data_IF_694416270516
#
_entry.id   IF_694416270516
#
_cell.length_a   1.000
_cell.length_b   1.000
_cell.length_c   1.000
_cell.angle_alpha   90.00
_cell.angle_beta   90.00
_cell.angle_gamma   90.00
#
_symmetry.space_group_name_H-M   'P 1'
#
loop_
_entity.id
_entity.type
_entity.pdbx_description
1 polymer ?
#
# COMPACT_ATOMS: atom_id res chain seq x y z
N UNK A 1 22.43 -27.88 1.62
CA UNK A 1 22.73 -28.50 2.56
C UNK A 1 23.08 -27.70 4.14
N UNK A 2 24.26 -27.64 3.54
CA UNK A 2 25.54 -26.65 4.43
C UNK A 2 24.73 -25.49 5.57
N UNK A 3 24.39 -24.76 4.43
CA UNK A 3 23.51 -23.32 5.53
C UNK A 3 22.66 -23.65 6.35
N UNK A 4 21.67 -24.36 5.69
CA UNK A 4 20.99 -24.89 6.76
C UNK A 4 20.75 -24.93 8.08
N UNK A 5 22.10 -25.95 7.86
CA UNK A 5 22.53 -26.83 9.13
C UNK A 5 23.64 -25.90 10.02
N UNK A 6 24.20 -25.16 9.02
CA UNK A 6 25.36 -24.33 9.92
C UNK A 6 24.29 -22.78 10.57
N UNK A 7 23.14 -22.81 10.06
CA UNK A 7 21.95 -21.99 10.75
C UNK A 7 21.30 -22.71 12.28
N UNK A 8 21.38 -24.12 11.90
CA UNK A 8 20.77 -24.94 13.37
C UNK A 8 21.55 -24.54 14.60
N UNK A 9 22.76 -23.90 14.48
CA UNK A 9 23.36 -24.00 15.46
C UNK A 9 22.46 -22.35 16.38
N UNK A 10 22.41 -22.71 17.49
CA UNK A 10 21.45 -21.92 18.22
C UNK A 10 22.71 -20.60 19.07
N UNK A 11 22.46 -19.34 18.08
CA UNK A 11 23.44 -18.58 18.28
C UNK A 11 24.12 -17.97 16.94
N UNK A 12 23.50 -17.97 15.85
CA UNK A 12 24.20 -17.40 15.10
C UNK A 12 23.00 -16.36 14.54
N UNK A 13 23.38 -14.94 14.42
CA UNK A 13 22.69 -14.07 14.18
C UNK A 13 22.32 -14.32 13.03
N UNK A 14 20.90 -14.27 12.31
CA UNK A 14 20.52 -14.71 10.92
C UNK A 14 20.66 -13.58 9.60
N UNK A 15 21.00 -12.45 10.37
CA UNK A 15 21.14 -11.29 9.74
C UNK A 15 22.87 -10.60 9.21
N UNK A 16 23.43 -11.96 9.80
CA UNK A 16 24.85 -11.37 9.86
C UNK A 16 25.42 -11.56 8.67
N UNK A 17 26.01 -10.40 7.47
CA UNK A 17 26.28 -10.26 6.49
C UNK A 17 28.07 -11.19 6.61
N UNK A 18 27.77 -12.01 5.36
CA UNK A 18 29.59 -12.46 5.11
C UNK A 18 30.36 -11.71 4.40
N UNK A 19 31.42 -12.09 4.08
CA UNK A 19 32.90 -11.18 3.42
C UNK A 19 32.12 -10.41 2.38
N UNK A 20 31.30 -10.75 1.66
CA UNK A 20 30.75 -9.71 0.40
C UNK A 20 29.86 -8.49 0.92
N UNK A 21 29.84 -8.54 2.22
CA UNK A 21 28.15 -7.38 2.55
C UNK A 21 26.86 -8.47 2.19
N UNK A 22 26.61 -9.44 2.06
CA UNK A 22 25.45 -10.40 2.09
C UNK A 22 24.70 -11.21 3.05
N UNK A 23 23.53 -11.54 3.46
CA UNK A 23 22.99 -11.42 4.25
C UNK A 23 22.68 -13.19 3.62
N UNK A 24 22.19 -14.68 4.84
CA UNK A 24 22.00 -15.74 4.18
C UNK A 24 21.02 -15.69 3.11
N UNK A 25 19.60 -14.74 3.27
CA UNK A 25 18.27 -14.62 2.49
C UNK A 25 18.95 -13.64 1.37
N UNK A 26 20.00 -12.77 1.22
CA UNK A 26 20.01 -12.30 -0.19
C UNK A 26 21.03 -13.62 -0.68
N UNK A 27 21.68 -14.33 -0.55
CA UNK A 27 22.63 -15.19 -1.36
C UNK A 27 21.07 -16.41 -1.70
N UNK A 28 20.43 -16.52 -0.39
CA UNK A 28 19.28 -17.69 -1.09
C UNK A 28 18.54 -17.21 -2.45
N UNK A 29 18.20 -15.81 -2.00
CA UNK A 29 17.08 -14.78 -2.80
C UNK A 29 17.79 -15.24 -4.69
N UNK A 30 19.54 -14.85 -4.54
CA UNK A 30 20.14 -15.38 -5.47
C UNK A 30 20.20 -16.30 -5.94
N UNK A 31 20.01 -17.65 -5.16
CA UNK A 31 20.78 -19.21 -5.98
C UNK A 31 19.34 -19.78 -6.23
N UNK A 32 18.37 -19.52 -6.22
CA UNK A 32 17.16 -20.32 -6.21
C UNK A 32 16.45 -21.15 -5.26
N UNK A 33 16.72 -21.37 -3.68
CA UNK A 33 16.42 -21.64 -2.83
C UNK A 33 15.57 -21.02 -2.37
N UNK A 34 14.32 -21.67 -2.55
CA UNK A 34 12.94 -21.30 -2.25
C UNK A 34 12.93 -21.52 -0.77
N UNK A 35 12.83 -22.93 -0.64
CA UNK A 35 13.03 -23.93 1.05
C UNK A 35 13.53 -22.86 2.47
N UNK A 36 15.30 -22.47 1.39
CA UNK A 36 16.41 -21.90 2.31
C UNK A 36 15.40 -20.61 2.61
N UNK A 37 15.03 -19.84 2.06
CA UNK A 37 14.54 -18.44 2.02
C UNK A 37 13.29 -18.86 3.03
N UNK A 38 12.20 -19.65 2.93
CA UNK A 38 11.19 -19.93 3.87
C UNK A 38 11.89 -20.26 5.16
N UNK A 39 12.53 -21.29 5.35
CA UNK A 39 13.58 -21.55 7.01
C UNK A 39 13.99 -20.03 7.61
N UNK A 40 14.77 -19.21 6.51
CA UNK A 40 15.33 -18.00 6.98
C UNK A 40 14.36 -16.79 7.74
N UNK A 41 13.30 -17.05 7.15
CA UNK A 41 12.16 -15.95 7.46
C UNK A 41 11.35 -16.47 8.73
N UNK A 42 11.31 -17.75 8.62
CA UNK A 42 11.10 -18.14 10.00
C UNK A 42 11.76 -18.26 11.50
N UNK A 43 12.72 -18.14 11.15
CA UNK A 43 14.39 -17.59 11.90
C UNK A 43 14.40 -16.20 12.51
N UNK A 44 13.29 -15.42 11.56
CA UNK A 44 13.33 -14.06 11.46
C UNK A 44 14.04 -12.98 10.80
N UNK A 45 14.99 -13.62 9.63
CA UNK A 45 15.31 -13.27 8.81
C UNK A 45 14.67 -11.66 8.63
N UNK A 46 15.92 -10.86 8.17
CA UNK A 46 15.02 -9.66 7.67
C UNK A 46 15.00 -9.51 6.26
N UNK A 47 13.32 -9.92 5.89
CA UNK A 47 12.84 -9.74 4.20
C UNK A 47 13.61 -8.45 3.40
N UNK A 48 13.34 -7.22 3.97
CA UNK A 48 13.68 -6.22 2.73
C UNK A 48 14.87 -5.37 3.06
N UNK A 49 15.62 -6.43 3.64
CA UNK A 49 17.49 -5.70 4.25
C UNK A 49 17.78 -5.49 2.64
N UNK A 50 18.87 -4.41 2.76
CA UNK A 50 19.40 -4.01 1.26
C UNK A 50 20.78 -4.58 1.57
N UNK A 51 21.23 -5.41 0.47
CA UNK A 51 22.76 -5.33 0.10
C UNK A 51 23.61 -5.06 -0.09
N UNK A 52 25.04 -4.79 -0.05
CA UNK A 52 26.00 -3.66 -0.45
C UNK A 52 25.80 -3.15 -1.25
N UNK A 53 25.34 -3.51 -2.94
CA UNK A 53 25.00 -3.33 -3.59
C UNK A 53 23.60 -2.37 -4.22
N UNK A 54 22.76 -2.26 -2.70
CA UNK A 54 21.87 -1.51 -2.82
C UNK A 54 20.40 -2.23 -3.23
N UNK A 55 20.33 -3.70 -3.47
CA UNK A 55 19.18 -4.22 -4.05
C UNK A 55 18.91 -5.29 -2.79
N UNK A 56 17.83 -5.24 -2.84
CA UNK A 56 16.62 -6.32 -1.92
C UNK A 56 16.74 -7.51 -1.88
N UNK A 57 16.51 -8.28 -1.24
CA UNK A 57 16.38 -10.04 -1.69
C UNK A 57 14.85 -10.09 -2.79
N UNK A 58 14.03 -9.23 -2.64
CA UNK A 58 13.63 -9.45 -4.12
C UNK A 58 14.06 -8.59 -5.16
N UNK A 59 14.77 -7.71 -5.11
CA UNK A 59 15.32 -7.59 -6.75
C UNK A 59 16.29 -8.14 -7.08
N UNK A 60 16.97 -8.96 -6.18
CA UNK A 60 17.53 -9.97 -6.16
C UNK A 60 17.23 -11.38 -7.12
N UNK A 61 15.88 -12.26 -6.68
CA UNK A 61 15.54 -13.08 -7.01
C UNK A 61 14.77 -12.57 -8.39
N UNK A 62 14.35 -11.30 -8.80
CA UNK A 62 13.94 -10.90 -9.94
C UNK A 62 15.17 -10.58 -11.13
N UNK A 63 16.22 -10.20 -10.56
CA UNK A 63 16.97 -10.14 -11.47
C UNK A 63 17.88 -11.29 -12.00
N UNK A 64 17.72 -12.05 -11.36
CA UNK A 64 17.91 -13.65 -11.58
C UNK A 64 16.77 -14.46 -12.27
N UNK A 65 15.94 -14.27 -12.70
CA UNK A 65 14.47 -14.57 -12.77
C UNK A 65 14.06 -15.73 -12.31
N UNK A 66 14.45 -15.80 -11.21
CA UNK A 66 13.84 -17.20 -10.43
C UNK A 66 12.41 -16.87 -9.72
N UNK A 67 11.30 -17.50 -10.48
CA UNK A 67 9.79 -17.52 -10.16
C UNK A 67 9.77 -17.96 -8.84
N UNK A 68 10.08 -18.76 -8.44
CA UNK A 68 10.02 -19.75 -7.00
C UNK A 68 9.92 -18.47 -5.81
N UNK A 69 11.47 -18.35 -6.11
CA UNK A 69 12.59 -17.53 -5.56
C UNK A 69 11.70 -16.12 -4.90
N UNK A 70 10.94 -15.58 -6.04
CA UNK A 70 9.80 -14.14 -6.29
C UNK A 70 8.62 -15.11 -4.91
N UNK A 71 7.98 -15.54 -5.71
CA UNK A 71 6.45 -16.02 -4.97
C UNK A 71 7.11 -16.59 -3.73
N UNK A 72 8.22 -17.46 -2.62
CA UNK A 72 8.74 -17.42 -1.60
C UNK A 72 8.81 -16.00 -0.74
N UNK A 73 9.72 -14.80 -1.71
CA UNK A 73 9.88 -13.54 -0.93
C UNK A 73 8.39 -12.89 -0.81
N UNK A 74 7.52 -13.32 -1.77
CA UNK A 74 6.50 -12.10 -1.57
C UNK A 74 5.83 -12.64 -0.55
N UNK A 75 5.36 -14.11 -0.54
CA UNK A 75 4.58 -14.87 0.87
C UNK A 75 5.20 -14.73 1.81
N UNK A 76 6.45 -14.59 2.19
CA UNK A 76 7.16 -13.86 3.11
C UNK A 76 6.87 -12.52 3.62
N UNK A 77 6.32 -11.94 3.09
CA UNK A 77 6.26 -10.16 3.14
C UNK A 77 7.21 -9.06 2.45
N UNK A 78 7.69 -9.65 1.24
CA UNK A 78 8.52 -9.06 0.81
C UNK A 78 7.81 -7.78 0.24
N UNK A 79 8.45 -6.38 0.39
CA UNK A 79 8.08 -5.03 -0.49
C UNK A 79 8.48 -4.96 -1.94
N UNK A 80 6.89 -5.18 -2.56
CA UNK A 80 7.46 -5.14 -3.68
C UNK A 80 7.23 -3.78 -4.48
N UNK A 81 7.24 -2.88 -3.55
CA UNK A 81 7.93 -1.54 -3.56
C UNK A 81 8.96 -0.92 -3.42
N UNK A 82 9.58 -1.45 -2.52
CA UNK A 82 11.14 -0.92 -1.92
C UNK A 82 11.67 -0.88 -2.96
N UNK A 83 12.01 0.74 -3.18
CA UNK A 83 13.30 0.98 -4.10
C UNK A 83 14.48 0.91 -3.77
N UNK A 84 15.74 0.90 -4.03
CA UNK A 84 16.81 1.51 -3.83
C UNK A 84 17.14 2.89 -3.92
N UNK A 85 18.47 3.52 -3.93
CA UNK A 85 18.85 4.78 -3.40
C UNK A 85 18.76 5.70 -5.02
N UNK A 86 19.03 4.15 -6.36
CA UNK A 86 18.97 4.80 -7.60
C UNK A 86 17.17 5.06 -7.93
N UNK A 87 16.30 4.45 -6.96
CA UNK A 87 14.83 4.42 -7.80
C UNK A 87 14.47 3.66 -8.35
N UNK A 88 15.02 2.32 -8.03
CA UNK A 88 14.79 1.18 -8.66
C UNK A 88 14.16 0.32 -7.76
N UNK A 89 12.80 -0.21 -8.59
CA UNK A 89 12.45 -1.46 -7.53
C UNK A 89 12.36 -2.54 -7.97
N UNK A 90 11.93 -3.32 -7.45
CA UNK A 90 11.87 -5.29 -8.28
C UNK A 90 11.81 -4.70 -10.04
N UNK A 91 10.30 -4.63 -10.04
CA UNK A 91 10.37 -4.31 -11.71
C UNK A 91 10.90 -3.96 -12.30
N UNK A 92 11.43 -2.70 -11.90
CA UNK A 92 12.64 -1.93 -12.73
C UNK A 92 13.90 -3.44 -13.05
N UNK A 93 14.23 -4.51 -12.79
CA UNK A 93 15.34 -5.67 -12.92
C UNK A 93 14.33 -6.80 -13.71
N UNK A 94 12.95 -6.26 -13.71
CA UNK A 94 11.86 -7.78 -14.38
C UNK A 94 12.61 -7.66 -15.98
N UNK A 95 12.85 -8.92 -16.61
CA UNK A 95 12.59 -8.66 -17.75
C UNK A 95 10.68 -9.23 -17.93
N UNK A 96 10.70 -8.94 -19.48
CA UNK A 96 9.54 -9.53 -20.33
C UNK A 96 9.51 -10.88 -19.39
N UNK A 97 8.26 -11.15 -19.19
CA UNK A 97 7.54 -12.69 -18.74
C UNK A 97 6.84 -12.69 -17.41
N UNK A 98 6.67 -13.95 -17.04
CA UNK A 98 5.98 -14.81 -15.62
C UNK A 98 6.33 -13.76 -14.85
N UNK A 99 7.48 -13.28 -14.42
CA UNK A 99 7.67 -12.68 -13.25
C UNK A 99 7.64 -10.95 -13.21
N UNK A 100 7.40 -10.49 -14.56
CA UNK A 100 7.04 -9.29 -14.35
C UNK A 100 5.60 -9.00 -14.33
N UNK A 101 4.89 -10.43 -14.99
CA UNK A 101 3.17 -10.20 -14.71
C UNK A 101 2.99 -10.29 -12.90
N UNK A 102 3.61 -11.21 -12.39
CA UNK A 102 3.42 -11.56 -10.92
C UNK A 102 3.68 -10.32 -10.26
N UNK A 103 4.61 -9.36 -10.51
CA UNK A 103 4.63 -8.57 -9.81
C UNK A 103 4.07 -7.36 -9.97
N UNK A 104 2.99 -6.95 -11.26
CA UNK A 104 2.10 -6.16 -12.31
C UNK A 104 0.85 -6.94 -11.49
N UNK A 105 0.73 -7.86 -11.23
CA UNK A 105 -0.22 -7.99 -10.34
C UNK A 105 -0.60 -8.07 -8.94
N UNK A 106 0.32 -7.83 -8.30
CA UNK A 106 1.17 -7.91 -6.78
C UNK A 106 1.17 -6.43 -6.58
N UNK A 107 1.49 -5.54 -7.25
CA UNK A 107 1.34 -4.02 -7.60
C UNK A 107 0.05 -3.18 -7.45
N UNK A 108 -0.87 -4.18 -8.60
CA UNK A 108 -2.45 -3.72 -8.57
C UNK A 108 -3.34 -3.92 -7.77
N UNK A 109 -3.02 -4.97 -6.53
CA UNK A 109 -3.24 -5.60 -5.89
C UNK A 109 -3.41 -4.28 -4.36
N UNK A 110 -2.05 -4.10 -4.38
CA UNK A 110 -1.57 -2.88 -3.10
C UNK A 110 -2.58 -2.01 -3.64
N UNK A 111 -1.77 -1.46 -4.51
CA UNK A 111 -2.61 -0.43 -5.30
C UNK A 111 -4.71 -0.12 -5.01
N UNK A 112 -4.87 -1.49 -5.19
CA UNK A 112 -6.71 -1.63 -5.23
C UNK A 112 -7.09 -1.71 -3.19
N UNK A 113 -6.01 -1.79 -2.55
CA UNK A 113 -6.16 -2.62 -1.51
C UNK A 113 -6.19 -0.90 -0.67
N UNK A 114 -5.46 -0.14 -0.83
CA UNK A 114 -5.13 0.96 -0.60
C UNK A 114 -5.81 2.34 -0.99
N UNK A 115 -6.68 2.24 -2.48
CA UNK A 115 -7.69 2.65 -2.50
C UNK A 115 -8.93 2.48 -2.03
N UNK A 116 -8.99 1.35 -1.51
CA UNK A 116 -10.26 0.72 -0.59
C UNK A 116 -10.39 1.30 0.81
N UNK A 117 -9.13 1.15 1.39
CA UNK A 117 -8.61 2.02 2.79
C UNK A 117 -9.24 3.50 2.42
N UNK A 118 -8.29 4.02 1.62
CA UNK A 118 -8.93 5.39 1.58
C UNK A 118 -10.05 5.57 1.47
N UNK A 119 -11.13 5.14 0.53
CA UNK A 119 -12.39 5.25 0.15
C UNK A 119 -13.24 4.88 1.78
N UNK A 120 -12.42 3.84 2.72
CA UNK A 120 -13.08 3.90 3.70
C UNK A 120 -12.76 4.94 4.62
N UNK A 121 -11.19 5.41 5.11
CA UNK A 121 -11.27 6.67 5.79
C UNK A 121 -11.74 8.00 5.19
N UNK A 122 -12.03 8.25 4.20
CA UNK A 122 -12.95 8.97 3.66
C UNK A 122 -14.68 9.23 3.87
N UNK A 123 -15.10 7.77 3.59
CA UNK A 123 -16.20 7.67 4.22
C UNK A 123 -16.50 8.12 5.20
N UNK A 124 -15.49 7.74 6.41
CA UNK A 124 -15.57 7.85 7.83
C UNK A 124 -15.94 9.56 7.92
N UNK A 125 -15.07 10.18 7.34
CA UNK A 125 -14.68 11.73 7.36
C UNK A 125 -15.75 12.02 6.69
N UNK A 126 -16.29 11.67 5.75
CA UNK A 126 -17.39 12.27 5.12
C UNK A 126 -18.34 12.32 6.52
N UNK A 127 -19.19 10.92 6.93
CA UNK A 127 -20.26 10.96 7.64
C UNK A 127 -20.08 11.60 9.01
N UNK A 128 -18.40 11.85 9.85
CA UNK A 128 -18.17 12.72 10.49
C UNK A 128 -18.33 14.04 10.61
N UNK A 129 -18.61 14.47 8.91
CA UNK A 129 -18.80 15.81 8.54
C UNK A 129 -20.14 16.32 8.74
N UNK A 130 -21.02 15.04 8.07
CA UNK A 130 -22.65 15.31 8.06
C UNK A 130 -23.22 15.44 9.06
N UNK A 131 -22.57 14.62 10.47
CA UNK A 131 -23.08 14.21 11.57
C UNK A 131 -23.27 15.63 12.31
N UNK A 132 -21.70 16.79 11.91
CA UNK A 132 -21.46 18.13 12.60
C UNK A 132 -22.50 19.03 11.91
N UNK A 133 -22.90 18.94 10.76
CA UNK A 133 -24.04 19.72 10.03
C UNK A 133 -25.50 19.61 11.07
N UNK A 134 -25.80 20.93 10.97
CA UNK A 134 -27.54 20.64 11.41
C UNK A 134 -28.75 20.05 10.45
N UNK A 135 -29.15 19.52 10.85
CA UNK A 135 -30.16 18.70 10.01
C UNK A 135 -30.76 19.38 8.90
N UNK A 136 -31.15 20.59 9.49
CA UNK A 136 -31.61 21.68 8.41
C UNK A 136 -31.44 22.26 7.26
N UNK A 137 -29.65 22.13 7.81
CA UNK A 137 -28.68 22.63 6.66
C UNK A 137 -28.78 21.11 5.25
N UNK A 138 -28.34 20.04 6.03
CA UNK A 138 -28.54 19.00 4.94
C UNK A 138 -29.72 18.83 4.01
N UNK A 139 -30.87 19.06 4.50
CA UNK A 139 -32.40 19.29 4.11
C UNK A 139 -32.48 20.21 3.03
N UNK A 140 -32.06 21.40 3.47
CA UNK A 140 -32.05 22.32 2.42
C UNK A 140 -31.10 22.26 1.54
N UNK A 141 -30.27 21.57 1.64
CA UNK A 141 -28.56 21.42 0.51
C UNK A 141 -29.27 20.27 -0.66
N UNK A 142 -29.99 19.01 -0.33
CA UNK A 142 -30.97 17.92 -0.83
C UNK A 142 -31.86 18.97 -1.71
N UNK A 143 -32.65 19.67 -1.26
CA UNK A 143 -34.07 20.24 -1.69
C UNK A 143 -33.83 21.34 -2.69
N UNK A 144 -32.49 21.65 -2.69
CA UNK A 144 -32.21 22.81 -3.82
C UNK A 144 -32.99 24.27 -3.42
N UNK A 145 -32.49 24.53 -2.03
CA UNK A 145 -33.83 25.43 -1.83
C UNK A 145 -33.17 26.95 -1.47
N UNK A 146 -31.97 26.97 -1.56
CA UNK A 146 -30.85 28.32 -1.17
C UNK A 146 -29.84 28.95 -2.36
N UNK A 147 -29.82 29.55 -2.38
CA UNK A 147 -28.88 30.73 -2.79
C UNK A 147 -27.55 29.76 -2.96
N UNK A 148 -27.04 29.86 -3.86
CA UNK A 148 -25.25 29.69 -4.06
C UNK A 148 -24.40 30.13 -3.15
N UNK A 149 -24.78 31.17 -2.03
CA UNK A 149 -23.38 32.02 -1.90
C UNK A 149 -23.88 31.34 0.06
N UNK A 150 -24.82 30.68 0.42
CA UNK A 150 -24.59 30.21 1.78
C UNK A 150 -24.26 29.18 2.24
N UNK A 151 -23.93 27.99 1.40
CA UNK A 151 -23.84 26.57 2.33
C UNK A 151 -22.84 26.25 1.14
N UNK A 152 -21.50 26.87 2.29
CA UNK A 152 -20.20 25.78 1.96
C UNK A 152 -19.83 25.90 3.52
N UNK A 153 -19.79 24.10 4.01
CA UNK A 153 -18.96 24.13 4.92
C UNK A 153 -17.76 23.04 4.42
N UNK A 154 -16.68 23.32 5.58
CA UNK A 154 -15.30 22.45 4.91
C UNK A 154 -14.92 21.65 6.31
N UNK A 155 -14.60 20.78 6.18
CA UNK A 155 -13.97 19.73 7.22
C UNK A 155 -12.24 19.15 6.89
N UNK A 156 -11.34 19.57 7.51
CA UNK A 156 -10.01 18.75 7.18
C UNK A 156 -9.96 17.17 7.40
N UNK A 157 -9.94 16.10 6.90
CA UNK A 157 -9.50 14.90 7.06
C UNK A 157 -8.10 14.87 6.87
N UNK A 158 -7.89 14.21 7.99
CA UNK A 158 -6.34 13.96 8.59
C UNK A 158 -5.59 12.91 7.80
N UNK A 159 -4.78 13.48 7.03
CA UNK A 159 -3.67 12.76 6.35
C UNK A 159 -4.38 12.26 4.44
N UNK A 160 -5.78 12.38 4.22
CA UNK A 160 -6.54 12.49 3.86
C UNK A 160 -6.17 13.92 2.76
N UNK A 161 -7.00 14.71 3.27
CA UNK A 161 -7.19 16.24 2.06
C UNK A 161 -8.43 17.12 3.49
N UNK A 162 -9.01 18.23 2.04
CA UNK A 162 -9.88 18.82 2.49
C UNK A 162 -11.21 18.33 2.22
N UNK A 163 -12.78 17.85 3.04
CA UNK A 163 -13.89 17.59 2.42
C UNK A 163 -14.93 19.12 2.23
N UNK A 164 -15.18 19.48 0.98
CA UNK A 164 -16.12 20.68 0.93
C UNK A 164 -17.76 20.16 0.63
N UNK A 165 -18.69 20.81 1.24
CA UNK A 165 -19.82 20.73 0.56
C UNK A 165 -20.57 22.06 0.43
N UNK A 166 -20.71 21.47 -0.99
CA UNK A 166 -21.41 23.16 -1.96
C UNK A 166 -23.18 22.63 -2.21
N UNK A 167 -23.44 23.37 -2.07
CA UNK A 167 -25.54 23.34 -2.53
C UNK A 167 -25.84 21.23 -2.74
N UNK A 168 -25.23 20.91 -1.25
CA UNK A 168 -25.46 19.13 -1.23
C UNK A 168 -24.55 18.31 -1.95
N UNK A 169 -23.41 18.82 -2.57
CA UNK A 169 -22.23 17.98 -3.17
C UNK A 169 -21.24 17.93 -2.52
N UNK A 170 -20.93 17.16 -2.10
CA UNK A 170 -19.81 17.05 -1.03
C UNK A 170 -18.52 16.77 -2.20
N UNK A 171 -17.14 17.43 -2.27
CA UNK A 171 -16.30 17.42 -2.76
C UNK A 171 -15.25 17.01 -2.10
N UNK A 172 -14.49 16.18 -2.19
CA UNK A 172 -12.93 15.96 -1.59
C UNK A 172 -11.93 16.73 -2.42
N UNK A 173 -11.06 16.72 -1.17
CA UNK A 173 -9.83 17.56 -2.14
C UNK A 173 -8.54 17.37 -1.81
N UNK A 174 -7.96 16.39 -2.06
CA UNK A 174 -6.62 15.62 -1.53
C UNK A 174 -5.43 16.68 -1.34
N UNK A 175 -4.85 16.34 -0.14
CA UNK A 175 -3.54 17.35 0.66
C UNK A 175 -2.55 16.53 -0.41
N UNK A 176 -2.77 15.50 -1.15
CA UNK A 176 -1.40 15.09 -2.12
C UNK A 176 -1.48 14.17 -2.89
N UNK A 177 -0.04 13.59 -3.87
CA UNK A 177 -0.78 12.41 -4.21
C UNK A 177 -1.13 11.39 -3.83
N UNK A 178 -2.34 11.44 -2.98
CA UNK A 178 -3.60 10.18 -2.71
C UNK A 178 -3.68 9.20 -3.73
N UNK A 179 -3.52 7.76 -3.01
CA UNK A 179 -4.01 6.50 -3.73
C UNK A 179 -4.86 6.82 -4.70
N UNK A 180 -6.09 7.51 -4.35
CA UNK A 180 -7.33 8.08 -5.10
C UNK A 180 -6.78 8.62 -6.34
N UNK A 181 -5.83 9.27 -7.13
CA UNK A 181 -5.56 9.49 -8.21
C UNK A 181 -6.78 10.61 -8.52
N UNK A 182 -7.77 10.98 -8.33
CA UNK A 182 -8.75 12.15 -9.01
C UNK A 182 -9.41 12.77 -7.82
N UNK A 183 -9.91 13.93 -7.79
CA UNK A 183 -11.13 14.02 -6.93
C UNK A 183 -11.69 13.40 -6.77
N UNK A 184 -12.54 12.93 -5.34
CA UNK A 184 -13.44 11.68 -5.35
C UNK A 184 -15.09 12.25 -4.99
N UNK A 185 -15.75 12.19 -5.52
CA UNK A 185 -17.17 13.00 -5.54
C UNK A 185 -17.85 11.89 -4.42
N UNK A 186 -18.52 12.59 -3.49
CA UNK A 186 -19.49 12.04 -2.29
C UNK A 186 -21.23 12.84 -2.55
N UNK A 187 -21.47 11.39 -2.53
CA UNK A 187 -23.06 11.91 -2.59
C UNK A 187 -23.49 11.58 -1.23
N UNK A 188 -24.57 12.98 -0.90
CA UNK A 188 -25.17 12.04 0.23
C UNK A 188 -27.04 11.89 0.31
N UNK A 189 -27.57 11.24 0.73
CA UNK A 189 -28.65 10.68 0.37
C UNK A 189 -29.67 10.68 1.58
N UNK A 190 -30.59 11.27 1.50
CA UNK A 190 -31.33 10.83 2.84
C UNK A 190 -31.93 9.40 3.01
N UNK A 191 -31.77 9.08 3.87
CA UNK A 191 -32.62 7.43 4.29
C UNK A 191 -33.32 7.56 5.46
N UNK A 192 -34.94 6.95 5.86
CA UNK A 192 -35.20 7.19 7.09
C UNK A 192 -35.06 8.22 7.75
N UNK A 193 -34.82 9.23 7.53
CA UNK A 193 -34.41 10.47 8.33
C UNK A 193 -32.98 10.42 8.69
N UNK A 194 -32.44 9.47 8.61
CA UNK A 194 -30.45 9.19 8.78
C UNK A 194 -30.13 9.26 7.10
N UNK A 195 -28.68 10.46 7.22
CA UNK A 195 -28.31 10.67 6.04
C UNK A 195 -26.96 9.53 5.44
N UNK A 196 -26.80 9.10 4.79
CA UNK A 196 -25.93 8.35 4.45
C UNK A 196 -24.88 9.15 2.98
N UNK A 197 -23.72 9.22 3.41
CA UNK A 197 -22.92 9.96 2.42
C UNK A 197 -22.21 8.48 1.69
N UNK A 198 -22.26 8.45 0.76
CA UNK A 198 -21.49 7.55 -0.08
C UNK A 198 -20.82 8.54 -1.53
N UNK A 199 -19.10 8.11 -0.94
CA UNK A 199 -18.02 8.09 -2.35
C UNK A 199 -17.30 7.93 -3.46
N UNK A 200 -17.44 7.86 -4.07
CA UNK A 200 -17.54 6.68 -5.47
C UNK A 200 -15.72 7.45 -5.92
#
# INVERSE_FOLDING_TARGET
PDLVLALSASGVEVDQPNREGLTALQVAAGQGAPAVIAALVQRGAKVDQLSANDLSPLMLAVKMNNKANVEALLAAGASVNLSNKAGYTAIGYSRAGEVRQLLLAQHAELKGQAAHMAQSELQFCANAFADKLAYSDIARAVNNDTRPDIMRHQQSCLELGELTMLLGEFTFTPAGATYLGEPVTCKVSEYRKTFEVNCR
#
